data_IF_851986397788
#
_entry.id   IF_851986397788
#
_cell.length_a   1.000
_cell.length_b   1.000
_cell.length_c   1.000
_cell.angle_alpha   90.00
_cell.angle_beta   90.00
_cell.angle_gamma   90.00
#
_symmetry.space_group_name_H-M   'P 1'
#
loop_
_entity.id
_entity.type
_entity.pdbx_description
1 polymer ?
#
# COMPACT_ATOMS: atom_id res chain seq x y z
N UNK A 1 -11.01 6.16 6.87
CA UNK A 1 -10.86 6.27 5.49
C UNK A 1 -9.70 6.06 4.22
N UNK A 2 -8.79 6.18 4.84
CA UNK A 2 -7.62 5.40 3.40
C UNK A 2 -7.37 4.17 3.22
N UNK A 3 -7.89 3.31 4.07
CA UNK A 3 -8.09 1.63 3.78
C UNK A 3 -9.36 1.73 2.46
N UNK A 4 -10.22 2.52 2.41
CA UNK A 4 -11.35 2.30 1.48
C UNK A 4 -10.58 2.66 -0.22
N UNK A 5 -9.42 3.85 0.25
CA UNK A 5 -8.92 4.57 -1.00
C UNK A 5 -7.82 3.91 -1.67
N UNK A 6 -7.32 3.07 -0.89
CA UNK A 6 -6.38 1.66 -1.03
C UNK A 6 -6.67 0.20 -1.56
N UNK A 7 -7.82 0.16 -1.05
CA UNK A 7 -8.75 -1.00 -1.64
C UNK A 7 -9.31 -1.03 -2.84
N UNK A 8 -9.44 0.09 -3.32
CA UNK A 8 -10.22 0.07 -4.73
C UNK A 8 -8.94 0.28 -5.64
N UNK A 9 -8.98 -0.53 -6.87
CA UNK A 9 -7.83 -0.54 -8.02
C UNK A 9 -8.20 0.70 -8.53
N UNK A 10 -6.76 1.37 -8.71
CA UNK A 10 -6.70 2.26 -9.48
C UNK A 10 -7.72 2.57 -10.99
N UNK A 11 -7.90 1.30 -11.66
CA UNK A 11 -8.62 1.26 -12.75
C UNK A 11 -10.20 1.75 -12.21
N UNK A 12 -10.85 0.97 -11.18
CA UNK A 12 -12.53 1.74 -10.90
C UNK A 12 -12.16 3.05 -10.85
N UNK A 13 -11.22 3.66 -10.20
CA UNK A 13 -11.29 5.13 -9.62
C UNK A 13 -11.26 5.70 -10.69
N UNK A 14 -10.20 5.54 -12.10
CA UNK A 14 -10.36 6.25 -13.43
C UNK A 14 -11.87 5.96 -14.11
N UNK A 15 -12.65 4.64 -14.01
CA UNK A 15 -13.40 4.49 -14.96
C UNK A 15 -14.78 5.61 -14.20
N UNK A 16 -14.56 5.25 -12.89
CA UNK A 16 -15.82 6.39 -12.02
C UNK A 16 -15.67 8.20 -12.48
N UNK A 17 -14.25 8.31 -12.52
CA UNK A 17 -13.52 10.05 -13.02
C UNK A 17 -14.30 9.90 -14.28
N UNK A 18 -13.81 8.78 -15.35
CA UNK A 18 -14.66 9.18 -16.89
C UNK A 18 -16.27 9.10 -16.43
N UNK A 19 -16.46 8.77 -16.00
CA UNK A 19 -18.33 8.58 -15.91
C UNK A 19 -18.79 9.55 -15.29
N UNK A 20 -18.01 10.68 -14.30
CA UNK A 20 -18.77 11.43 -13.73
C UNK A 20 -18.08 13.04 -14.63
N UNK A 21 -16.97 12.61 -15.20
CA UNK A 21 -16.59 14.10 -16.47
C UNK A 21 -17.53 14.00 -17.57
N UNK A 22 -18.19 12.46 -18.41
CA UNK A 22 -18.81 12.33 -19.31
C UNK A 22 -20.06 13.32 -19.64
N UNK A 23 -21.06 14.06 -18.38
CA UNK A 23 -22.03 14.64 -18.39
C UNK A 23 -21.41 16.46 -18.48
N UNK A 24 -20.41 16.66 -18.32
CA UNK A 24 -19.45 17.69 -18.41
C UNK A 24 -19.31 17.81 -19.87
N UNK A 25 -18.54 17.17 -20.41
CA UNK A 25 -17.82 16.76 -21.61
C UNK A 25 -19.44 16.87 -22.68
N UNK A 26 -20.48 16.16 -22.30
CA UNK A 26 -21.95 16.55 -22.98
C UNK A 26 -21.92 17.78 -23.09
N UNK A 27 -22.45 18.76 -22.23
CA UNK A 27 -22.85 20.01 -21.82
C UNK A 27 -21.85 20.91 -22.52
N UNK A 28 -20.15 20.35 -22.73
CA UNK A 28 -19.43 21.13 -23.40
C UNK A 28 -19.45 20.98 -24.65
N UNK A 29 -19.38 19.81 -25.36
CA UNK A 29 -19.97 19.88 -26.72
C UNK A 29 -21.67 20.16 -27.14
N UNK A 30 -22.75 20.41 -26.68
CA UNK A 30 -24.05 20.63 -26.79
C UNK A 30 -23.78 22.09 -26.52
N UNK A 31 -23.03 22.83 -26.53
CA UNK A 31 -23.16 24.31 -26.05
C UNK A 31 -21.86 24.80 -26.41
N UNK A 32 -21.16 24.64 -26.52
CA UNK A 32 -19.22 25.33 -26.92
C UNK A 32 -19.26 24.55 -29.00
N UNK A 33 -19.57 23.46 -28.91
CA UNK A 33 -19.42 22.99 -30.51
C UNK A 33 -18.02 21.94 -30.00
N UNK A 34 -18.05 21.24 -31.07
CA UNK A 34 -17.68 19.71 -31.21
C UNK A 34 -16.18 19.46 -31.02
N UNK A 35 -15.68 20.77 -31.15
CA UNK A 35 -13.96 21.47 -31.70
C UNK A 35 -13.55 21.81 -30.13
N UNK A 36 -14.56 22.44 -29.29
CA UNK A 36 -13.92 22.63 -28.42
C UNK A 36 -14.42 21.66 -27.01
N UNK A 37 -15.30 20.80 -27.08
CA UNK A 37 -15.38 19.53 -26.68
C UNK A 37 -14.28 18.54 -27.18
N UNK A 38 -13.94 18.54 -27.84
CA UNK A 38 -12.43 17.42 -27.77
C UNK A 38 -11.11 18.19 -27.28
N UNK A 39 -11.18 19.39 -27.46
CA UNK A 39 -10.03 20.31 -26.69
C UNK A 39 -10.12 20.00 -25.10
N UNK A 40 -11.17 19.87 -24.92
CA UNK A 40 -11.63 19.83 -23.20
C UNK A 40 -11.37 18.38 -22.55
N UNK A 41 -11.97 16.82 -23.08
CA UNK A 41 -11.25 15.76 -23.49
C UNK A 41 -10.23 15.57 -23.28
N UNK A 42 -9.42 16.27 -24.02
CA UNK A 42 -7.56 16.32 -24.34
C UNK A 42 -7.33 16.39 -22.98
N UNK A 43 -7.68 17.30 -22.48
CA UNK A 43 -6.89 17.98 -21.25
C UNK A 43 -7.58 16.70 -20.21
N UNK A 44 -8.96 17.07 -19.84
CA UNK A 44 -9.27 16.38 -18.68
C UNK A 44 -9.23 14.81 -18.83
N UNK A 45 -8.58 14.38 -20.05
CA UNK A 45 -8.05 12.91 -20.26
C UNK A 45 -7.12 12.85 -19.95
N UNK A 46 -6.12 13.87 -20.23
CA UNK A 46 -4.38 13.68 -19.89
C UNK A 46 -4.44 14.24 -17.94
N UNK A 47 -5.31 14.26 -17.34
CA UNK A 47 -5.50 14.57 -16.49
C UNK A 47 -5.31 13.86 -15.27
N UNK A 48 -7.10 12.73 -15.99
CA UNK A 48 -7.29 11.54 -15.31
C UNK A 48 -6.32 10.19 -15.49
N UNK A 49 -5.62 10.07 -16.32
CA UNK A 49 -4.10 9.61 -17.07
C UNK A 49 -3.32 9.69 -16.01
N UNK A 50 -2.77 10.90 -15.69
CA UNK A 50 -1.67 11.56 -15.19
C UNK A 50 -2.04 10.96 -13.45
N UNK A 51 -3.28 10.93 -12.96
CA UNK A 51 -3.97 11.04 -11.49
C UNK A 51 -3.91 9.28 -11.64
N UNK A 52 -4.45 8.59 -12.45
CA UNK A 52 -4.36 7.50 -12.21
C UNK A 52 -2.85 6.49 -12.43
N UNK A 53 -2.11 6.88 -13.34
CA UNK A 53 -0.67 6.66 -13.17
C UNK A 53 -0.10 7.03 -11.60
N UNK A 54 -0.17 7.96 -11.22
CA UNK A 54 0.07 8.18 -9.56
C UNK A 54 -0.23 7.51 -8.58
N UNK A 55 -1.02 7.37 -8.55
CA UNK A 55 -2.28 6.09 -8.08
C UNK A 55 -1.57 4.95 -8.12
N UNK A 56 -1.40 4.38 -9.44
CA UNK A 56 -0.74 2.92 -9.72
C UNK A 56 0.93 2.75 -9.12
N UNK A 57 1.08 4.03 -9.05
CA UNK A 57 2.79 4.14 -8.71
C UNK A 57 2.74 4.12 -6.91
N UNK A 58 1.50 5.03 -6.83
CA UNK A 58 1.28 4.41 -4.93
C UNK A 58 1.24 2.98 -4.41
N UNK A 59 -0.06 2.67 -5.55
CA UNK A 59 -0.50 1.17 -5.04
C UNK A 59 0.39 0.17 -4.76
N UNK A 60 1.26 0.19 -5.97
CA UNK A 60 2.38 -0.72 -5.87
C UNK A 60 3.45 -0.86 -5.25
N UNK A 61 4.14 0.09 -4.31
CA UNK A 61 4.73 1.03 -3.66
C UNK A 61 4.12 0.34 -2.35
N UNK A 62 3.15 0.91 -2.21
CA UNK A 62 2.48 0.12 -0.90
C UNK A 62 2.32 -1.35 -0.63
N UNK A 63 1.83 -2.03 -2.03
CA UNK A 63 1.50 -3.48 -2.17
C UNK A 63 3.39 -3.66 -1.75
N UNK A 64 4.16 -3.51 -2.42
CA UNK A 64 5.68 -3.81 -2.04
C UNK A 64 5.89 -4.35 -0.77
N UNK A 65 5.96 -2.86 -0.06
CA UNK A 65 5.91 -2.48 1.44
C UNK A 65 5.14 -3.62 2.31
N UNK A 66 4.23 -3.44 2.00
CA UNK A 66 3.40 -4.88 2.49
C UNK A 66 3.71 -6.49 2.53
N UNK A 67 4.13 -6.80 1.00
CA UNK A 67 5.16 -7.86 1.37
C UNK A 67 6.03 -8.48 1.76
N UNK A 68 6.89 -6.97 1.99
CA UNK A 68 8.30 -7.12 2.38
C UNK A 68 8.13 -7.02 4.26
N UNK A 69 7.01 -6.28 4.57
CA UNK A 69 6.77 -6.70 6.38
C UNK A 69 6.17 -7.56 6.73
N UNK A 70 5.65 -8.13 5.93
CA UNK A 70 4.80 -9.48 6.04
C UNK A 70 6.19 -11.20 6.00
N UNK A 71 7.32 -10.76 5.30
CA UNK A 71 7.91 -11.34 5.19
C UNK A 71 8.99 -11.55 6.44
N UNK A 72 9.56 -9.87 6.99
CA UNK A 72 10.04 -9.74 7.62
C UNK A 72 9.19 -9.94 9.20
N UNK A 73 8.27 -9.48 9.53
CA UNK A 73 7.56 -10.38 10.37
C UNK A 73 7.69 -12.01 10.16
N UNK A 74 7.37 -12.73 9.54
CA UNK A 74 7.66 -13.93 10.21
C UNK A 74 8.97 -14.17 10.32
N UNK A 75 9.94 -13.86 9.69
CA UNK A 75 11.27 -13.57 9.75
C UNK A 75 11.82 -13.68 11.42
N UNK A 76 11.04 -12.53 11.81
CA UNK A 76 11.32 -12.37 13.27
C UNK A 76 10.69 -13.22 14.70
N UNK A 77 9.10 -13.88 14.05
CA UNK A 77 8.43 -14.68 14.75
C UNK A 77 9.51 -15.86 14.74
N UNK A 78 9.70 -16.42 13.69
CA UNK A 78 10.95 -18.04 13.35
C UNK A 78 12.47 -17.50 14.47
N UNK A 79 12.51 -16.27 14.17
CA UNK A 79 13.80 -16.11 15.28
C UNK A 79 13.43 -16.09 16.64
N UNK A 80 12.33 -15.33 16.64
CA UNK A 80 11.69 -15.31 18.37
C UNK A 80 11.45 -17.08 18.84
N UNK A 81 10.80 -17.75 18.23
CA UNK A 81 10.60 -19.15 18.15
C UNK A 81 12.05 -20.07 18.23
N UNK A 82 12.90 -19.68 17.54
CA UNK A 82 14.40 -20.64 17.74
C UNK A 82 15.25 -19.92 19.05
N UNK A 83 14.84 -18.63 19.42
CA UNK A 83 15.80 -18.16 20.49
C UNK A 83 14.26 -19.22 21.75
N UNK A 84 13.70 -19.14 22.08
CA UNK A 84 12.81 -19.83 22.76
C UNK A 84 13.49 -21.06 22.90
N UNK A 85 13.16 -21.82 22.09
CA UNK A 85 13.92 -23.09 21.36
C UNK A 85 15.46 -23.48 22.41
N UNK A 86 15.84 -22.71 22.05
CA UNK A 86 17.52 -22.78 22.41
C UNK A 86 17.70 -22.51 23.75
N UNK A 87 16.72 -20.97 24.42
CA UNK A 87 16.93 -20.90 26.18
C UNK A 87 16.01 -21.90 26.28
N UNK A 88 15.21 -22.67 26.18
CA UNK A 88 14.65 -23.77 26.93
C UNK A 88 15.42 -25.14 26.92
N UNK A 89 16.23 -25.57 25.81
CA UNK A 89 17.27 -25.98 25.61
C UNK A 89 18.37 -26.01 26.87
N UNK A 90 19.12 -24.71 26.48
CA UNK A 90 20.20 -24.57 27.67
C UNK A 90 19.70 -24.31 29.03
N UNK A 91 18.22 -23.61 29.20
CA UNK A 91 17.85 -24.72 30.98
C UNK A 91 18.13 -25.75 31.40
N UNK A 92 17.57 -26.23 30.39
CA UNK A 92 17.08 -28.33 30.48
C UNK A 92 18.83 -28.74 30.93
N UNK A 93 20.12 -28.15 30.20
CA UNK A 93 21.34 -28.81 30.02
C UNK A 93 21.63 -27.80 31.68
N UNK A 94 21.10 -26.95 31.68
CA UNK A 94 22.39 -26.00 32.96
C UNK A 94 20.72 -24.81 33.66
N UNK A 95 20.21 -25.64 34.63
CA UNK A 95 19.09 -24.77 35.16
C UNK A 95 19.89 -23.59 35.85
N UNK A 96 21.03 -23.29 36.03
CA UNK A 96 21.78 -22.15 37.08
C UNK A 96 21.81 -20.44 36.43
N UNK A 97 22.34 -21.40 34.84
CA UNK A 97 22.70 -19.86 34.17
C UNK A 97 21.62 -18.90 33.96
N UNK A 98 20.37 -19.48 34.01
CA UNK A 98 18.70 -18.39 34.13
C UNK A 98 18.82 -17.79 35.08
N UNK A 99 19.30 -17.82 36.15
CA UNK A 99 20.10 -16.65 37.39
C UNK A 99 20.96 -15.42 36.85
N UNK A 100 22.05 -16.34 35.76
CA UNK A 100 22.98 -15.32 35.77
C UNK A 100 22.72 -13.89 35.13
N UNK A 101 23.13 -12.68 35.35
CA UNK A 101 22.87 -11.43 34.39
C UNK A 101 23.17 -11.62 33.73
N UNK A 102 21.80 -11.35 32.53
CA UNK A 102 22.13 -11.36 31.08
C UNK A 102 23.03 -9.88 30.40
N UNK A 103 23.36 -8.60 31.08
CA UNK A 103 24.05 -7.75 30.77
C UNK A 103 22.99 -7.22 30.15
N UNK A 104 22.01 -7.05 29.80
CA UNK A 104 20.93 -6.78 29.45
C UNK A 104 19.89 -5.25 29.85
N UNK A 105 19.57 -5.83 31.64
CA UNK A 105 19.16 -4.71 32.23
C UNK A 105 19.89 -3.49 32.17
N UNK A 106 19.24 -2.62 31.20
CA UNK A 106 19.36 -0.98 31.09
C UNK A 106 19.48 -0.71 32.49
N UNK A 107 20.35 -0.37 32.97
CA UNK A 107 21.21 1.28 33.84
C UNK A 107 20.08 2.28 33.45
#
# INVERSE_FOLDING_TARGET
MDWLIYSLPWWVQAVIGAVLAAPFLFLVARGLGLSRALKATLVTGGLLVAFALERRARQAGWTARMKTEARDGDALVEKAGRARAASAAAAADDPQRLRDDDGFRRR
#
